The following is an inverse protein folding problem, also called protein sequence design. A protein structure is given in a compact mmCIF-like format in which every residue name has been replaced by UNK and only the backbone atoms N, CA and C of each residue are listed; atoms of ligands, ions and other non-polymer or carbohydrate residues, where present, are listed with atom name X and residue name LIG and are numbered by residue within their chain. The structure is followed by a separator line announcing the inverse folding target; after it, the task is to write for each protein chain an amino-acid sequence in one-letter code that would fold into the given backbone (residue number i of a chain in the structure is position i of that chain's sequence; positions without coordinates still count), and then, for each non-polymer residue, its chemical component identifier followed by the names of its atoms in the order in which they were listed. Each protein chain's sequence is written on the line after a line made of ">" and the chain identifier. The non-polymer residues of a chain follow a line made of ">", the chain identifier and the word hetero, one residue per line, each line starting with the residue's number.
data_IF_292701781496
#
_entry.id   IF_292701781496
#
_cell.length_a   1.000
_cell.length_b   1.000
_cell.length_c   1.000
_cell.angle_alpha   90.00
_cell.angle_beta   90.00
_cell.angle_gamma   90.00
#
_symmetry.space_group_name_H-M   'P 1'
#
loop_
_entity.id
_entity.type
_entity.pdbx_description
1 polymer ?
#
# COMPACT_ATOMS: atom_id res chain seq x y z
N UNK A 1 -11.71 6.19 11.34
CA UNK A 1 -10.28 6.69 10.05
C UNK A 1 -10.81 7.62 9.29
N UNK A 2 -10.22 8.46 8.84
CA UNK A 2 -10.22 9.21 7.83
C UNK A 2 -9.61 8.65 6.46
N UNK A 3 -9.75 9.63 5.43
CA UNK A 3 -8.82 9.35 4.02
C UNK A 3 -7.43 10.42 4.48
N UNK A 4 -7.37 11.43 5.52
CA UNK A 4 -7.01 12.36 5.99
C UNK A 4 -5.71 11.53 6.91
N UNK A 5 -6.23 10.68 7.90
CA UNK A 5 -5.26 10.03 8.91
C UNK A 5 -4.31 8.72 7.79
N UNK A 6 -5.02 8.13 6.56
CA UNK A 6 -4.32 7.48 6.17
C UNK A 6 -3.32 8.04 5.46
N UNK A 7 -3.38 9.31 4.92
CA UNK A 7 -2.32 9.91 4.05
C UNK A 7 -1.30 10.81 5.41
N UNK A 8 -1.72 11.02 6.50
CA UNK A 8 -0.73 11.61 7.68
C UNK A 8 0.51 10.66 8.00
N UNK A 9 -0.61 9.37 8.34
CA UNK A 9 0.59 8.21 8.79
C UNK A 9 1.43 7.33 7.67
N UNK A 10 1.14 7.59 6.46
CA UNK A 10 2.30 7.63 4.83
C UNK A 10 3.40 8.58 5.39
N UNK A 11 2.88 9.28 5.14
CA UNK A 11 4.21 10.47 5.05
C UNK A 11 5.01 10.54 6.26
N UNK A 12 4.71 9.99 7.84
CA UNK A 12 5.20 9.99 8.86
C UNK A 12 6.31 8.57 8.69
N UNK A 13 5.52 7.83 7.94
CA UNK A 13 6.44 6.32 7.69
C UNK A 13 7.36 6.83 6.60
N UNK A 14 6.74 7.94 5.65
CA UNK A 14 7.82 7.85 4.47
C UNK A 14 8.79 8.94 4.77
N UNK A 15 8.67 9.58 6.19
CA UNK A 15 9.77 10.60 6.62
C UNK A 15 10.93 9.92 7.08
N UNK A 16 10.26 8.99 8.10
CA UNK A 16 11.19 8.10 8.66
C UNK A 16 12.38 7.51 8.13
N UNK A 17 11.55 6.75 7.04
CA UNK A 17 12.58 5.84 6.03
C UNK A 17 13.01 7.07 5.22
N UNK A 18 13.23 8.25 5.02
CA UNK A 18 14.41 9.42 4.78
C UNK A 18 15.04 10.09 5.77
N UNK A 19 14.94 9.49 6.80
CA UNK A 19 16.04 9.95 8.33
C UNK A 19 15.60 11.07 9.03
N UNK A 20 14.41 11.60 8.76
CA UNK A 20 13.47 12.45 9.15
C UNK A 20 12.65 12.55 10.78
N UNK A 21 13.20 13.62 11.24
CA UNK A 21 12.58 13.27 12.31
C UNK A 21 11.22 13.68 12.18
N UNK A 22 10.26 12.80 13.25
CA UNK A 22 9.25 12.82 14.10
C UNK A 22 8.95 14.13 15.00
N UNK A 23 7.41 14.70 14.62
CA UNK A 23 6.93 15.96 15.05
C UNK A 23 6.96 15.16 16.54
N UNK A 24 7.44 15.40 17.81
CA UNK A 24 7.07 14.72 18.81
C UNK A 24 6.75 15.80 19.73
N UNK A 25 6.32 16.87 19.83
CA UNK A 25 5.68 18.22 20.35
C UNK A 25 4.44 18.38 19.44
N UNK A 26 3.75 17.59 18.86
CA UNK A 26 2.25 18.11 17.80
C UNK A 26 1.53 17.04 18.22
N UNK A 27 0.65 17.34 19.21
CA UNK A 27 -0.34 16.68 19.96
C UNK A 27 -0.88 15.76 19.19
N UNK A 28 -0.96 16.09 17.96
CA UNK A 28 -1.74 15.50 17.16
C UNK A 28 -1.17 13.97 16.69
N UNK A 29 0.16 14.12 16.51
CA UNK A 29 1.06 12.66 15.92
C UNK A 29 0.45 11.51 17.27
N UNK A 30 0.42 11.45 18.53
CA UNK A 30 -0.17 10.56 19.52
C UNK A 30 -1.40 10.53 19.31
N UNK A 31 -2.23 10.85 18.97
CA UNK A 31 -3.94 11.24 18.56
C UNK A 31 -3.81 10.44 17.16
N UNK A 32 -3.14 10.75 16.03
CA UNK A 32 -3.30 9.76 14.92
C UNK A 32 -2.94 8.27 15.26
N UNK A 33 -1.82 8.15 15.79
CA UNK A 33 -1.18 6.69 15.58
C UNK A 33 -2.53 5.70 16.60
N UNK A 34 -3.11 6.65 17.78
CA UNK A 34 -3.87 5.92 18.70
C UNK A 34 -4.91 5.39 17.52
N UNK A 35 -5.57 6.18 16.49
CA UNK A 35 -6.88 5.95 15.93
C UNK A 35 -6.21 4.68 14.75
N UNK A 36 -4.88 5.07 14.13
CA UNK A 36 -4.71 3.92 12.85
C UNK A 36 -4.20 2.70 13.27
N UNK A 37 -2.99 2.34 14.07
CA UNK A 37 -2.94 1.22 14.96
C UNK A 37 -3.91 0.32 15.21
N UNK A 38 -4.95 0.29 15.95
CA UNK A 38 -5.74 -0.61 15.51
C UNK A 38 -6.30 -1.16 14.12
N UNK A 39 -6.50 -0.46 13.20
CA UNK A 39 -6.87 -0.42 11.71
C UNK A 39 -5.52 -1.32 11.37
N UNK A 40 -4.28 -1.00 11.27
CA UNK A 40 -3.27 -1.97 11.52
C UNK A 40 -3.13 -3.55 11.90
N UNK A 41 -4.10 -3.46 12.77
CA UNK A 41 -4.17 -4.68 13.88
C UNK A 41 -2.80 -4.72 15.06
N UNK A 42 -3.07 -3.72 15.76
CA UNK A 42 -2.25 -3.51 16.53
C UNK A 42 -3.47 -2.73 17.45
N UNK A 43 -2.88 -3.56 19.14
CA UNK A 43 -3.96 -3.31 20.38
C UNK A 43 -3.60 -2.12 20.83
N UNK A 44 -4.67 -1.20 21.15
CA UNK A 44 -4.54 0.18 21.95
C UNK A 44 -3.82 0.20 22.48
N UNK A 45 -3.45 -0.91 23.81
CA UNK A 45 -2.42 -0.83 24.83
C UNK A 45 -1.25 -0.61 24.14
N UNK A 46 -0.79 -1.63 23.18
CA UNK A 46 0.58 -1.61 22.22
C UNK A 46 1.28 -0.22 22.08
N UNK A 47 0.23 0.67 21.11
CA UNK A 47 0.28 1.90 20.88
C UNK A 47 0.09 2.86 22.27
N UNK A 48 -0.38 2.93 23.01
CA UNK A 48 0.21 3.42 24.39
C UNK A 48 0.99 3.65 24.55
N UNK A 49 1.66 1.88 24.91
CA UNK A 49 2.87 1.62 25.29
C UNK A 49 4.53 2.42 24.44
N UNK A 50 3.96 2.10 22.84
CA UNK A 50 4.93 3.10 22.62
C UNK A 50 5.11 4.32 21.98
N UNK A 51 4.03 4.86 22.97
CA UNK A 51 3.69 6.61 22.78
C UNK A 51 4.40 7.31 24.01
N UNK A 52 5.01 6.15 25.01
CA UNK A 52 5.80 5.89 26.19
C UNK A 52 7.46 7.25 25.91
N UNK A 53 7.92 6.64 24.62
CA UNK A 53 8.92 7.71 23.77
C UNK A 53 9.87 7.49 22.45
N UNK A 54 9.89 8.43 22.45
CA UNK A 54 10.28 8.77 20.68
C UNK A 54 11.19 7.62 19.92
N UNK A 55 11.56 7.14 20.85
CA UNK A 55 12.12 5.80 19.88
C UNK A 55 11.04 4.63 19.24
N UNK A 56 10.41 4.60 20.88
CA UNK A 56 8.82 3.65 20.24
C UNK A 56 7.72 4.63 19.55
N UNK A 57 7.93 5.34 19.70
CA UNK A 57 7.20 6.19 18.49
C UNK A 57 7.47 6.24 17.31
N UNK A 58 8.61 6.20 16.81
CA UNK A 58 9.29 5.78 15.60
C UNK A 58 9.32 4.14 14.98
N UNK A 59 9.67 3.35 16.26
CA UNK A 59 9.11 2.16 16.02
C UNK A 59 7.98 1.76 15.74
N UNK A 60 6.85 2.64 16.01
CA UNK A 60 5.40 2.13 15.97
C UNK A 60 5.09 2.69 14.18
N UNK A 61 5.13 3.80 14.20
CA UNK A 61 5.11 4.85 12.97
C UNK A 61 5.66 3.82 11.66
N UNK A 62 7.04 3.22 11.93
CA UNK A 62 7.85 2.48 11.15
C UNK A 62 6.80 1.18 10.61
N UNK A 63 6.75 0.39 11.26
CA UNK A 63 5.96 -0.62 11.17
C UNK A 63 4.20 -0.64 10.77
N UNK A 64 3.52 0.78 11.31
CA UNK A 64 2.42 1.11 10.36
C UNK A 64 2.74 1.38 8.94
N UNK A 65 3.79 2.05 8.58
CA UNK A 65 4.06 2.30 7.19
C UNK A 65 4.34 1.15 6.80
N UNK A 66 5.01 0.14 7.00
CA UNK A 66 5.55 -0.97 6.78
C UNK A 66 3.97 -2.23 6.41
N UNK A 67 3.19 -2.38 7.59
CA UNK A 67 1.79 -2.91 6.59
C UNK A 67 1.42 -2.10 6.29
N UNK A 68 1.27 -1.09 5.95
CA UNK A 68 0.30 -0.18 5.04
C UNK A 68 0.98 -0.73 3.75
N UNK A 69 2.44 0.02 3.60
CA UNK A 69 2.78 -1.11 1.85
C UNK A 69 2.61 -2.33 1.53
N UNK A 70 2.85 -3.19 2.45
CA UNK A 70 2.83 -4.73 2.42
C UNK A 70 1.05 -5.06 2.35
N UNK A 71 0.34 -4.85 3.11
CA UNK A 71 -1.30 -4.79 2.67
C UNK A 71 -1.53 -4.15 1.19
N UNK A 72 -1.05 -3.01 1.19
CA UNK A 72 -1.67 -2.47 -0.79
C UNK A 72 -0.90 -2.97 -1.21
N UNK A 73 -0.18 -3.50 -1.56
CA UNK A 73 0.74 -4.36 -2.27
C UNK A 73 0.41 -5.35 -2.59
N UNK A 74 -0.26 -6.15 -1.55
CA UNK A 74 -0.89 -7.51 -2.06
C UNK A 74 -2.26 -7.07 -2.50
N UNK A 75 -3.25 -6.29 -2.14
CA UNK A 75 -4.30 -6.37 -2.57
C UNK A 75 -4.29 -6.18 -4.04
N UNK A 76 -3.36 -5.15 -4.69
CA UNK A 76 -3.14 -4.45 -6.04
C UNK A 76 -2.70 -5.87 -6.41
N UNK A 77 -1.84 -6.40 -6.12
CA UNK A 77 -1.67 -7.80 -6.45
C UNK A 77 -2.76 -8.88 -7.32
N UNK A 78 -3.50 -9.16 -5.66
CA UNK A 78 -4.38 -10.25 -5.90
C UNK A 78 -6.00 -9.86 -6.78
N UNK A 79 -6.41 -7.88 -6.61
CA UNK A 79 -7.34 -7.82 -7.59
C UNK A 79 -6.94 -7.52 -9.01
N UNK A 80 -5.39 -7.08 -9.67
CA UNK A 80 -5.46 -7.47 -10.88
C UNK A 80 -5.08 -8.98 -11.43
N UNK A 81 -4.83 -9.61 -10.19
CA UNK A 81 -4.48 -11.31 -10.66
C UNK A 81 -5.84 -11.84 -11.25
N UNK A 82 -7.07 -11.33 -10.46
CA UNK A 82 -8.04 -11.45 -10.21
C UNK A 82 -9.01 -11.32 -11.63
N UNK A 83 -8.29 -9.86 -12.28
CA UNK A 83 -9.41 -9.30 -13.38
C UNK A 83 -8.77 -9.95 -14.26
N UNK A 84 -7.62 -10.10 -14.62
CA UNK A 84 -6.88 -10.97 -15.62
C UNK A 84 -7.40 -12.11 -16.02
N UNK A 85 -7.53 -13.05 -14.59
CA UNK A 85 -8.43 -14.17 -14.78
C UNK A 85 -9.59 -14.48 -15.43
N UNK A 86 -10.72 -13.18 -15.07
CA UNK A 86 -11.46 -12.97 -15.27
C UNK A 86 -12.24 -12.61 -16.91
N UNK A 87 -10.92 -11.96 -17.24
CA UNK A 87 -10.84 -11.63 -18.50
C UNK A 87 -10.30 -12.72 -19.41
N UNK A 88 -9.61 -13.43 -18.96
CA UNK A 88 -9.22 -14.77 -19.35
C UNK A 88 -10.83 -15.82 -19.68
N UNK A 89 -12.05 -15.72 -19.17
CA UNK A 89 -12.96 -16.86 -18.68
C UNK A 89 -12.92 -17.34 -17.39
N UNK A 90 -11.39 -17.31 -16.65
CA UNK A 90 -11.06 -18.41 -15.84
C UNK A 90 -12.00 -17.59 -14.30
N UNK A 91 -12.93 -18.05 -14.02
CA UNK A 91 -14.41 -17.59 -13.08
C UNK A 91 -13.22 -18.28 -11.45
N UNK A 92 -12.97 -19.29 -11.78
CA UNK A 92 -12.55 -20.29 -10.76
C UNK A 92 -11.14 -19.75 -10.15
N UNK A 93 -10.46 -19.50 -10.69
CA UNK A 93 -8.60 -18.93 -10.75
C UNK A 93 -9.16 -17.83 -9.86
N UNK A 94 -10.02 -16.69 -10.91
CA UNK A 94 -9.72 -15.06 -10.04
C UNK A 94 -10.68 -15.21 -8.46
N UNK A 95 -11.81 -16.17 -8.50
CA UNK A 95 -11.60 -16.31 -6.31
C UNK A 95 -10.88 -17.11 -5.94
N UNK A 96 -10.28 -17.84 -6.54
CA UNK A 96 -8.91 -18.47 -5.35
C UNK A 96 -7.92 -17.72 -5.35
N UNK A 97 -7.44 -16.90 -6.00
CA UNK A 97 -6.66 -15.27 -6.04
C UNK A 97 -7.07 -14.84 -4.86
N UNK A 98 -7.78 -14.19 -4.43
CA UNK A 98 -8.86 -13.22 -3.69
C UNK A 98 -8.87 -14.11 -2.35
N UNK A 99 -9.15 -15.30 -2.29
CA UNK A 99 -9.06 -16.07 -1.19
C UNK A 99 -7.82 -16.67 -0.40
N UNK A 100 -6.95 -16.52 -0.91
CA UNK A 100 -5.40 -16.89 -1.08
C UNK A 100 -5.18 -15.52 -0.17
N UNK A 101 -5.63 -14.39 -0.74
CA UNK A 101 -5.06 -13.20 -0.25
C UNK A 101 -5.35 -12.76 1.04
N UNK A 102 -6.92 -13.23 0.92
CA UNK A 102 -7.67 -13.34 2.54
C UNK A 102 -7.47 -13.95 3.44
N UNK A 103 -6.70 -15.40 3.24
CA UNK A 103 -5.95 -16.55 4.17
C UNK A 103 -4.47 -15.58 4.55
N UNK A 104 -3.85 -14.96 3.92
CA UNK A 104 -2.54 -14.09 3.88
C UNK A 104 -2.93 -13.01 4.99
N UNK A 105 -3.80 -12.06 4.77
CA UNK A 105 -4.24 -10.76 5.02
C UNK A 105 -4.43 -10.87 6.73
N UNK A 106 -3.53 -10.33 7.44
CA UNK A 106 -3.50 -10.10 8.77
C UNK A 106 -4.18 -8.85 9.74
N UNK A 107 -4.00 -7.80 8.63
CA UNK A 107 -4.31 -6.37 8.69
C UNK A 107 -5.34 -6.09 8.44
N UNK A 108 -6.81 -6.05 9.76
CA UNK A 108 -8.11 -5.90 9.62
C UNK A 108 -8.74 -4.82 8.63
N UNK A 109 -8.49 -3.37 8.13
CA UNK A 109 -8.44 -3.11 7.48
C UNK A 109 -8.29 -3.47 5.38
N UNK A 110 -7.69 -4.39 5.71
CA UNK A 110 -7.52 -4.59 4.10
C UNK A 110 -8.25 -6.41 4.16
N UNK A 111 -8.18 -6.81 5.09
CA UNK A 111 -9.18 -7.85 4.95
C UNK A 111 -10.72 -7.28 4.81
N UNK A 112 -10.82 -6.64 5.28
CA UNK A 112 -12.04 -5.98 4.98
C UNK A 112 -12.39 -5.14 3.50
N UNK A 113 -11.52 -4.55 3.26
CA UNK A 113 -11.17 -4.53 1.56
C UNK A 113 -11.58 -5.35 0.84
N UNK A 114 -10.74 -6.84 1.17
CA UNK A 114 -10.71 -7.78 0.66
C UNK A 114 -11.95 -8.34 0.32
N UNK A 115 -13.06 -8.37 1.52
CA UNK A 115 -13.90 -8.93 1.74
C UNK A 115 -15.50 -7.98 0.86
N UNK A 116 -14.83 -6.92 1.09
CA UNK A 116 -16.21 -5.80 -0.11
C UNK A 116 -15.72 -5.93 -1.41
N UNK A 117 -14.59 -6.23 -1.84
CA UNK A 117 -14.17 -6.69 -3.11
C UNK A 117 -14.91 -8.14 -3.52
N UNK A 118 -14.85 -9.42 -2.49
CA UNK A 118 -15.82 -10.50 -2.62
C UNK A 118 -16.83 -10.05 -2.77
N UNK A 119 -17.88 -9.27 -2.13
CA UNK A 119 -19.39 -9.16 -1.64
C UNK A 119 -19.95 -8.60 -2.94
N UNK A 120 -19.16 -7.52 -3.51
CA UNK A 120 -19.70 -6.57 -4.36
C UNK A 120 -19.09 -6.94 -6.28
N UNK A 121 -18.58 -7.67 -6.16
CA UNK A 121 -17.79 -7.49 -6.98
C UNK A 121 -16.77 -6.05 -7.42
N UNK A 122 -16.13 -5.83 -8.60
CA UNK A 122 -15.32 -4.85 -9.40
C UNK A 122 -15.56 -3.35 -8.47
N UNK A 123 -16.46 -3.07 -7.80
CA UNK A 123 -17.21 -1.87 -8.25
C UNK A 123 -16.47 -0.41 -6.76
N UNK A 124 -15.56 -0.94 -5.83
CA UNK A 124 -15.44 -0.47 -4.93
C UNK A 124 -13.98 -0.26 -4.31
N UNK A 125 -12.71 -1.02 -4.74
CA UNK A 125 -11.69 -0.69 -4.36
C UNK A 125 -10.55 -0.02 -4.87
N UNK A 126 -10.75 0.82 -5.59
CA UNK A 126 -10.00 1.21 -6.23
C UNK A 126 -9.26 2.90 -5.97
N UNK A 127 -10.57 3.07 -4.73
CA UNK A 127 -9.97 4.82 -4.39
C UNK A 127 -8.52 4.63 -3.36
N UNK A 128 -8.54 3.78 -2.25
CA UNK A 128 -7.82 3.57 -1.36
C UNK A 128 -6.58 3.09 -2.10
N UNK A 129 -6.21 2.33 -3.05
CA UNK A 129 -4.84 1.12 -3.65
C UNK A 129 -4.49 2.87 -4.42
N UNK A 130 -5.52 3.71 -4.71
CA UNK A 130 -4.76 4.51 -5.53
C UNK A 130 -3.66 5.82 -4.63
N UNK A 131 -4.33 6.00 -3.34
CA UNK A 131 -3.97 6.83 -2.25
C UNK A 131 -2.86 5.86 -1.54
N UNK A 132 -2.56 4.89 -1.68
CA UNK A 132 -1.27 4.18 -0.54
C UNK A 132 -0.58 3.59 -1.87
N UNK A 133 -0.29 3.74 -3.26
CA UNK A 133 0.24 3.36 -4.02
C UNK A 133 0.73 4.61 -5.29
N UNK A 134 1.83 5.06 -4.29
CA UNK A 134 2.34 5.74 -4.71
C UNK A 134 3.33 5.17 -5.95
N UNK A 135 2.41 5.34 -7.69
CA UNK A 135 2.96 4.11 -8.47
C UNK A 135 4.02 5.54 -9.06
N UNK A 136 5.48 5.01 -8.37
CA UNK A 136 6.42 5.10 -9.55
C UNK A 136 6.63 5.32 -11.04
N UNK A 137 5.98 5.79 -11.75
CA UNK A 137 5.72 5.67 -13.32
C UNK A 137 7.14 5.56 -13.98
N UNK A 138 7.61 4.83 -13.45
CA UNK A 138 8.79 4.44 -14.81
C UNK A 138 8.42 3.89 -15.90
N UNK A 139 8.47 4.51 -16.93
CA UNK A 139 8.46 4.09 -17.98
C UNK A 139 9.42 3.17 -18.82
N UNK A 140 8.21 1.67 -19.26
CA UNK A 140 9.34 1.09 -19.99
C UNK A 140 8.59 1.67 -21.26
N UNK A 141 10.11 2.68 -21.77
CA UNK A 141 10.45 3.10 -23.48
C UNK A 141 11.48 2.00 -23.85
N UNK A 142 11.41 1.21 -24.62
CA UNK A 142 11.90 0.47 -25.35
C UNK A 142 12.89 1.04 -26.58
N UNK A 143 13.96 2.44 -26.24
CA UNK A 143 15.03 2.38 -26.98
C UNK A 143 15.45 1.28 -27.74
N UNK A 144 14.31 0.89 -28.92
CA UNK A 144 15.24 -0.19 -30.18
C UNK A 144 15.75 0.66 -31.31
N UNK A 145 16.45 1.39 -31.62
CA UNK A 145 17.21 1.95 -32.78
C UNK A 145 18.53 2.60 -32.77
N UNK A 146 19.59 1.02 -33.73
CA UNK A 146 20.43 0.82 -33.91
C UNK A 146 21.09 2.30 -34.59
N UNK A 147 22.51 2.61 -34.81
CA UNK A 147 23.11 3.55 -35.50
C UNK A 147 23.12 2.79 -36.34
N UNK A 148 22.26 3.11 -37.74
CA UNK A 148 22.76 3.11 -38.87
C UNK A 148 23.49 3.65 -39.80
N UNK A 149 25.08 3.24 -38.88
CA UNK A 149 26.31 3.56 -40.28
C UNK A 149 26.31 4.38 -41.29
N UNK A 150 27.04 5.86 -41.41
CA UNK A 150 27.07 6.37 -42.59
C UNK A 150 28.13 5.60 -43.80
N UNK A 151 27.87 5.60 -44.81
CA UNK A 151 28.72 4.91 -45.95
C UNK A 151 28.16 5.23 -47.25
N UNK A 152 29.03 6.70 -47.40
CA UNK A 152 29.84 6.64 -48.68
C UNK A 152 28.89 6.72 -50.09
N UNK A 153 28.70 7.39 -50.79
CA UNK A 153 28.82 7.53 -52.57
C UNK A 153 28.19 7.21 -53.63
N UNK A 154 27.80 8.60 -54.90
CA UNK A 154 27.24 8.29 -55.94
C UNK A 154 26.19 8.11 -56.31
N UNK A 155 25.37 8.90 -56.81
CA UNK A 155 25.91 9.62 -58.42
C UNK A 155 25.28 11.08 -57.99
#
# INVERSE_FOLDING_TARGET
>A
MTSDDWRKAIDLGLALANCAELPQDDPELPALLRRVAPQMGMSHADADAALASAPATAALVSEIHRRMREGSFRLGRAFGASDSLKENGDRAGALKVLEDAMAAEVVPLYRAQLQAYLDNGCSMVREVCRAGCGVVHGGLGRSGEAPGILGESLV
#
